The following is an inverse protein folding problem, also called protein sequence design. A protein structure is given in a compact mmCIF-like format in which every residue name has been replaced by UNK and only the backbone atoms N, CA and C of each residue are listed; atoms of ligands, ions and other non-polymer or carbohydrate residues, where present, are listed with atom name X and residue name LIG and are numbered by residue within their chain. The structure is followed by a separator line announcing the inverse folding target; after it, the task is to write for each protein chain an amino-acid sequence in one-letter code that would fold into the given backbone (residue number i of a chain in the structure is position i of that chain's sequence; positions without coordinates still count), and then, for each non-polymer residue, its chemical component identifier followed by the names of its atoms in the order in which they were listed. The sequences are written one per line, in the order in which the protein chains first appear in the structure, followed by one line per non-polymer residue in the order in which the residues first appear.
data_IF_057891582544
#
_entry.id   IF_057891582544
#
_cell.length_a   1.000
_cell.length_b   1.000
_cell.length_c   1.000
_cell.angle_alpha   90.00
_cell.angle_beta   90.00
_cell.angle_gamma   90.00
#
_symmetry.space_group_name_H-M   'P 1'
#
loop_
_entity.id
_entity.type
_entity.pdbx_description
1 polymer ?
#
# COMPACT_ATOMS: atom_id res chain seq x y z
N UNK A 1 -21.05 1.06 -12.15
CA UNK A 1 -20.23 0.17 -12.18
C UNK A 1 -20.77 -1.26 -13.63
N UNK A 2 -19.62 -1.73 -14.36
CA UNK A 2 -19.17 -2.33 -15.60
C UNK A 2 -18.86 -3.62 -14.70
N UNK A 3 -19.71 -4.58 -15.69
CA UNK A 3 -19.80 -6.41 -14.78
C UNK A 3 -18.84 -6.95 -15.43
N UNK A 4 -18.02 -7.21 -15.30
CA UNK A 4 -16.28 -7.96 -16.27
C UNK A 4 -17.05 -9.52 -16.24
N UNK A 5 -17.14 -10.02 -17.45
CA UNK A 5 -17.40 -11.41 -17.30
C UNK A 5 -16.42 -12.45 -17.52
N UNK A 6 -15.80 -12.89 -16.42
CA UNK A 6 -14.84 -13.96 -15.84
C UNK A 6 -15.46 -15.33 -16.09
N UNK A 7 -14.96 -16.16 -17.28
CA UNK A 7 -15.35 -17.27 -17.72
C UNK A 7 -14.72 -17.91 -17.05
N UNK A 8 -15.10 -19.84 -16.66
CA UNK A 8 -14.37 -20.87 -15.85
C UNK A 8 -13.22 -21.09 -16.85
N UNK A 9 -12.93 -20.57 -17.66
CA UNK A 9 -11.64 -21.23 -18.75
C UNK A 9 -10.75 -20.08 -17.68
N UNK A 10 -10.87 -18.94 -17.92
CA UNK A 10 -10.21 -17.96 -17.28
C UNK A 10 -9.59 -18.05 -15.88
N UNK A 11 -10.25 -18.72 -14.92
CA UNK A 11 -10.28 -18.96 -13.89
C UNK A 11 -9.07 -20.09 -13.71
N UNK A 12 -9.79 -21.35 -14.15
CA UNK A 12 -8.92 -22.23 -14.43
C UNK A 12 -7.25 -22.26 -15.24
N UNK A 13 -7.30 -21.29 -16.34
CA UNK A 13 -5.86 -21.45 -16.45
C UNK A 13 -4.99 -20.08 -15.58
N UNK A 14 -5.82 -19.08 -14.57
CA UNK A 14 -4.89 -18.49 -13.45
C UNK A 14 -4.52 -19.82 -12.53
N UNK A 15 -5.46 -20.25 -12.01
CA UNK A 15 -5.37 -21.44 -10.66
C UNK A 15 -3.75 -22.56 -11.32
N UNK A 16 -4.01 -23.30 -12.13
CA UNK A 16 -2.81 -23.99 -13.01
C UNK A 16 -1.64 -23.20 -12.52
N UNK A 17 -1.35 -21.85 -13.09
CA UNK A 17 0.11 -21.20 -13.25
C UNK A 17 0.63 -20.67 -11.62
N UNK A 18 -0.80 -20.35 -10.82
CA UNK A 18 -0.38 -20.06 -9.51
C UNK A 18 -0.29 -21.41 -8.31
N UNK A 19 -0.22 -22.97 -8.55
CA UNK A 19 0.50 -23.45 -7.74
C UNK A 19 1.94 -23.65 -8.29
N UNK A 20 2.43 -23.63 -9.66
CA UNK A 20 4.44 -23.95 -9.64
C UNK A 20 4.59 -21.89 -8.73
N UNK A 21 3.99 -21.32 -8.99
CA UNK A 21 4.40 -20.19 -8.55
C UNK A 21 4.58 -19.97 -7.08
N UNK A 22 3.65 -20.33 -6.43
CA UNK A 22 3.91 -20.11 -4.78
C UNK A 22 3.83 -21.60 -3.71
N UNK A 23 3.82 -22.85 -4.83
CA UNK A 23 3.86 -24.06 -3.57
C UNK A 23 2.98 -24.02 -2.51
N UNK A 24 1.66 -23.83 -3.15
CA UNK A 24 0.62 -24.04 -1.48
C UNK A 24 0.45 -25.15 -1.61
N UNK A 25 -0.17 -25.98 -0.77
CA UNK A 25 -0.51 -27.20 -0.51
C UNK A 25 -1.45 -27.46 0.28
N UNK A 26 -2.02 -28.52 0.95
CA UNK A 26 -3.01 -28.96 2.19
C UNK A 26 -2.71 -28.61 3.39
N UNK A 27 -1.64 -28.73 3.51
CA UNK A 27 -0.82 -28.64 5.16
C UNK A 27 -0.64 -26.86 5.46
N UNK A 28 -1.47 -26.11 4.09
CA UNK A 28 -1.33 -24.95 4.62
C UNK A 28 -2.37 -24.63 5.13
N UNK A 29 -2.27 -23.10 5.78
CA UNK A 29 -3.36 -22.43 6.37
C UNK A 29 -3.74 -21.24 6.19
N UNK A 30 -4.26 -20.69 5.75
CA UNK A 30 -4.98 -18.99 5.44
C UNK A 30 -6.33 -18.68 6.52
N UNK A 31 -5.62 -17.57 6.05
CA UNK A 31 -7.41 -16.28 6.96
C UNK A 31 -7.86 -15.54 5.78
N UNK A 32 -9.22 -15.62 5.75
CA UNK A 32 -10.18 -14.87 4.83
C UNK A 32 -10.47 -13.69 5.45
N UNK A 33 -10.55 -12.57 4.89
CA UNK A 33 -11.58 -11.35 5.43
C UNK A 33 -11.62 -10.40 4.55
N UNK A 34 -11.71 -10.63 2.95
CA UNK A 34 -12.05 -9.83 2.15
C UNK A 34 -13.75 -10.19 1.36
N UNK A 35 -14.32 -9.47 0.89
CA UNK A 35 -15.84 -9.36 0.39
C UNK A 35 -15.52 -10.76 -0.68
N UNK A 36 -16.69 -11.58 -0.77
CA UNK A 36 -16.37 -12.54 -2.29
C UNK A 36 -17.12 -11.89 -3.05
N UNK A 37 -17.15 -10.40 -3.06
CA UNK A 37 -17.61 -9.61 -4.04
C UNK A 37 -16.37 -8.96 -5.03
N UNK A 38 -15.03 -9.28 -4.21
CA UNK A 38 -13.97 -9.23 -4.55
C UNK A 38 -12.82 -10.25 -5.27
N UNK A 39 -12.36 -9.85 -6.44
CA UNK A 39 -11.84 -10.97 -7.51
C UNK A 39 -10.57 -11.39 -6.74
N UNK A 40 -9.73 -10.99 -5.83
CA UNK A 40 -9.12 -10.97 -5.16
C UNK A 40 -9.35 -12.68 -3.89
N UNK A 41 -10.23 -12.36 -3.14
CA UNK A 41 -10.97 -13.76 -2.01
C UNK A 41 -11.68 -14.09 -3.10
N UNK A 42 -12.59 -14.17 -4.12
CA UNK A 42 -13.05 -15.33 -5.35
C UNK A 42 -12.35 -15.70 -5.88
N UNK A 43 -11.37 -15.43 -6.19
CA UNK A 43 -10.30 -16.15 -7.23
C UNK A 43 -9.43 -16.93 -6.17
N UNK A 44 -8.27 -15.93 -5.75
CA UNK A 44 -7.09 -16.61 -4.99
C UNK A 44 -7.26 -17.49 -4.12
N UNK A 45 -8.45 -16.54 -3.30
CA UNK A 45 -8.96 -17.44 -1.93
C UNK A 45 -9.69 -18.08 -2.01
N UNK A 46 -11.05 -18.24 -2.75
CA UNK A 46 -12.07 -19.23 -2.47
C UNK A 46 -11.88 -20.21 -3.77
N UNK A 47 -11.08 -19.86 -4.98
CA UNK A 47 -11.03 -21.14 -5.72
C UNK A 47 -9.67 -22.20 -5.34
N UNK A 48 -8.99 -20.99 -5.01
CA UNK A 48 -7.29 -21.11 -4.71
C UNK A 48 -7.37 -22.20 -3.64
N UNK A 49 -8.35 -21.97 -2.45
CA UNK A 49 -8.35 -23.20 -1.38
C UNK A 49 -8.61 -24.30 -2.01
N UNK A 50 -10.12 -24.34 -2.93
CA UNK A 50 -10.70 -25.48 -3.30
C UNK A 50 -10.29 -26.14 -4.33
N UNK A 51 -8.73 -25.89 -5.16
CA UNK A 51 -7.18 -25.95 -6.25
C UNK A 51 -6.74 -26.65 -5.15
N UNK A 52 -6.28 -26.35 -3.68
CA UNK A 52 -4.92 -26.58 -2.86
C UNK A 52 -5.14 -27.35 -1.86
N UNK A 53 -6.00 -27.47 -1.27
CA UNK A 53 -6.75 -28.05 -0.40
C UNK A 53 -6.87 -27.42 0.83
N UNK A 54 -6.03 -26.01 0.89
CA UNK A 54 -5.61 -25.60 1.85
C UNK A 54 -6.54 -25.46 3.05
N UNK A 55 -6.63 -25.01 4.34
CA UNK A 55 -7.54 -24.76 5.08
C UNK A 55 -7.32 -23.38 5.26
N UNK A 56 -8.77 -22.64 5.63
CA UNK A 56 -9.10 -21.13 5.31
C UNK A 56 -10.10 -20.93 6.75
N UNK A 57 -9.25 -20.19 7.57
CA UNK A 57 -10.34 -19.26 8.34
C UNK A 57 -11.00 -18.27 8.33
N UNK A 58 -12.30 -17.80 8.41
CA UNK A 58 -12.94 -16.58 8.43
C UNK A 58 -12.57 -15.50 9.74
N UNK A 59 -11.76 -14.10 9.18
CA UNK A 59 -11.64 -13.15 10.29
C UNK A 59 -13.00 -12.32 10.40
N UNK A 60 -13.41 -12.57 12.03
CA UNK A 60 -14.66 -12.29 12.40
C UNK A 60 -14.99 -10.60 11.81
N UNK A 61 -13.56 -10.13 11.54
CA UNK A 61 -14.10 -8.44 10.97
C UNK A 61 -12.48 -7.85 10.35
N UNK A 62 -12.49 -7.13 9.59
CA UNK A 62 -11.48 -6.05 9.02
C UNK A 62 -10.16 -5.97 9.97
N UNK A 63 -10.92 -5.50 11.23
CA UNK A 63 -10.30 -4.60 12.42
C UNK A 63 -9.67 -5.89 13.25
N UNK A 64 -10.22 -6.82 13.15
CA UNK A 64 -9.60 -7.80 13.98
C UNK A 64 -8.40 -8.84 13.80
N UNK A 65 -8.58 -8.83 12.43
CA UNK A 65 -7.68 -9.81 11.32
C UNK A 65 -5.84 -9.35 11.87
N UNK A 66 -5.36 -8.84 12.84
CA UNK A 66 -4.42 -8.61 13.13
C UNK A 66 -4.13 -9.45 14.65
N UNK A 67 -4.94 -9.32 15.02
CA UNK A 67 -5.48 -9.87 16.86
C UNK A 67 -6.01 -11.37 15.85
N UNK A 68 -6.49 -11.81 15.56
CA UNK A 68 -6.90 -13.00 14.89
C UNK A 68 -5.79 -14.01 14.16
N UNK A 69 -5.03 -13.17 13.31
CA UNK A 69 -3.93 -13.93 13.27
C UNK A 69 -2.98 -14.71 13.77
N UNK A 70 -2.82 -13.94 15.13
CA UNK A 70 -2.11 -14.43 15.91
C UNK A 70 -2.63 -15.54 16.91
N UNK A 71 -3.79 -16.07 17.00
CA UNK A 71 -4.53 -17.07 17.76
C UNK A 71 -4.59 -18.40 16.31
N UNK A 72 -4.78 -18.01 14.80
CA UNK A 72 -4.87 -18.80 13.32
C UNK A 72 -3.51 -18.88 13.27
N UNK A 73 -2.63 -18.69 13.58
CA UNK A 73 -1.20 -18.89 13.15
C UNK A 73 -1.43 -19.22 11.82
N UNK A 74 -1.34 -18.47 10.98
CA UNK A 74 -1.63 -18.84 9.14
C UNK A 74 0.07 -19.23 8.83
N UNK A 75 0.17 -20.39 8.19
CA UNK A 75 1.22 -20.74 6.95
C UNK A 75 1.47 -19.40 5.80
N UNK A 76 0.26 -19.01 5.92
CA UNK A 76 0.62 -17.77 4.08
C UNK A 76 -0.49 -16.58 4.60
N UNK A 77 -0.09 -15.78 4.48
CA UNK A 77 -0.91 -14.99 4.66
C UNK A 77 -1.15 -13.65 3.63
N UNK A 78 -2.34 -13.79 3.00
CA UNK A 78 -2.53 -12.76 2.11
C UNK A 78 -3.29 -11.42 2.25
N UNK A 79 -2.65 -10.15 2.02
CA UNK A 79 -3.50 -8.94 2.62
C UNK A 79 -3.37 -7.83 1.66
N UNK A 80 -3.65 -6.66 2.04
CA UNK A 80 -3.41 -5.39 0.89
C UNK A 80 -2.58 -4.73 1.90
N UNK A 81 -1.70 -3.87 1.40
CA UNK A 81 -0.45 -2.82 2.07
C UNK A 81 -0.54 -2.64 3.23
N UNK A 82 -2.30 -1.52 3.54
CA UNK A 82 -2.56 -0.92 4.67
C UNK A 82 -2.51 -1.79 5.78
N UNK A 83 -3.02 -3.19 5.61
CA UNK A 83 -2.62 -3.93 6.91
C UNK A 83 -0.91 -4.11 6.82
N UNK A 84 -0.20 -4.55 6.17
CA UNK A 84 0.78 -4.47 6.41
C UNK A 84 1.89 -3.39 7.19
N UNK A 85 1.31 -2.00 6.76
CA UNK A 85 1.35 -0.87 6.94
C UNK A 85 1.25 -0.99 8.51
N UNK A 86 -0.43 -1.06 8.68
CA UNK A 86 -0.48 -0.82 10.05
C UNK A 86 0.63 -1.61 11.12
N UNK A 87 0.60 -3.26 10.66
CA UNK A 87 1.68 -4.26 11.48
C UNK A 87 2.63 -3.48 11.94
N UNK A 88 3.81 -3.00 10.94
CA UNK A 88 4.99 -1.88 10.98
C UNK A 88 4.49 -1.08 11.95
N UNK A 89 3.94 0.04 10.90
CA UNK A 89 3.37 1.54 12.56
C UNK A 89 3.61 0.83 13.83
N UNK A 90 2.63 -0.46 14.48
CA UNK A 90 2.60 -0.99 15.63
C UNK A 90 4.01 -1.34 16.37
N UNK A 91 4.70 -2.35 15.27
CA UNK A 91 5.94 -2.62 15.31
C UNK A 91 6.70 -1.47 16.01
N UNK A 92 6.94 -0.10 14.82
CA UNK A 92 7.67 0.60 15.08
C UNK A 92 7.48 1.44 16.62
N UNK A 93 6.11 1.62 16.63
CA UNK A 93 5.80 2.73 18.21
C UNK A 93 5.91 1.66 19.21
N UNK A 94 6.04 0.13 19.08
CA UNK A 94 6.29 -0.83 20.43
C UNK A 94 7.64 -0.74 20.68
N UNK A 95 8.59 -0.59 19.55
CA UNK A 95 9.93 -0.78 19.72
C UNK A 95 10.20 1.13 20.22
N UNK A 96 9.51 2.24 20.22
CA UNK A 96 9.85 3.40 20.47
C UNK A 96 9.48 3.81 21.96
N UNK A 97 8.66 2.75 22.45
CA UNK A 97 8.18 2.60 23.66
C UNK A 97 8.91 1.83 24.24
N UNK A 98 9.88 0.86 24.17
CA UNK A 98 10.56 0.14 24.67
C UNK A 98 11.59 0.59 25.62
N UNK A 99 12.31 0.14 26.55
CA UNK A 99 13.77 0.84 26.89
C UNK A 99 15.01 1.11 25.91
N UNK A 100 15.44 2.07 26.15
CA UNK A 100 16.63 2.60 24.97
C UNK A 100 18.03 1.32 24.73
N UNK A 101 17.99 0.27 25.29
CA UNK A 101 18.59 -0.69 25.21
C UNK A 101 18.13 -1.83 24.20
N UNK A 102 16.53 -1.99 24.05
CA UNK A 102 15.96 -2.77 23.55
C UNK A 102 15.57 -2.03 21.74
N UNK A 103 15.80 -0.66 22.11
CA UNK A 103 16.12 -0.06 20.64
C UNK A 103 16.99 -0.18 19.64
N UNK A 104 18.51 -0.47 20.24
CA UNK A 104 19.53 -0.17 19.91
C UNK A 104 19.80 -1.29 19.93
N UNK A 105 19.20 -2.46 20.29
CA UNK A 105 19.13 -4.04 19.67
C UNK A 105 18.63 -4.46 18.16
N UNK A 106 17.14 -3.69 18.38
CA UNK A 106 16.51 -3.48 17.40
C UNK A 106 16.86 -2.74 16.11
N UNK A 107 17.43 -1.68 16.24
CA UNK A 107 18.18 -0.93 15.01
C UNK A 107 19.35 -1.74 14.46
N UNK A 108 20.05 -2.19 15.18
CA UNK A 108 21.22 -2.96 14.93
C UNK A 108 20.74 -4.51 14.09
N UNK A 109 19.74 -4.98 14.18
CA UNK A 109 19.20 -5.77 13.57
C UNK A 109 18.67 -5.64 12.91
N UNK A 110 17.99 -4.61 12.33
CA UNK A 110 17.24 -4.03 11.34
C UNK A 110 18.54 -3.88 10.26
N UNK A 111 19.47 -3.15 10.60
CA UNK A 111 20.52 -2.49 9.59
C UNK A 111 21.08 -4.23 9.43
N UNK A 112 21.61 -5.19 10.17
CA UNK A 112 22.02 -6.12 9.78
C UNK A 112 21.02 -7.03 8.46
N UNK A 113 19.64 -7.15 8.80
CA UNK A 113 18.57 -7.39 7.86
C UNK A 113 18.74 -6.84 6.70
N UNK A 114 18.82 -5.46 6.62
CA UNK A 114 18.10 -4.85 5.80
C UNK A 114 19.86 -5.14 4.21
N UNK A 115 21.08 -4.95 5.12
CA UNK A 115 22.49 -5.31 4.67
C UNK A 115 22.38 -6.82 3.87
N UNK A 116 21.63 -7.76 4.53
CA UNK A 116 21.13 -8.96 4.08
C UNK A 116 20.59 -9.16 2.56
N UNK A 117 19.21 -8.55 2.86
CA UNK A 117 18.78 -8.12 1.99
C UNK A 117 19.24 -7.22 0.57
N UNK A 118 19.74 -6.55 1.04
CA UNK A 118 20.68 -5.90 -0.58
C UNK A 118 21.71 -7.03 -1.11
N UNK A 119 22.40 -7.72 -0.65
CA UNK A 119 23.05 -8.67 -1.18
C UNK A 119 22.09 -10.08 -1.54
N UNK A 120 21.17 -10.03 -1.19
CA UNK A 120 19.74 -11.12 -1.93
C UNK A 120 19.68 -10.59 -3.22
N UNK A 121 19.05 -9.16 -3.00
CA UNK A 121 18.59 -8.45 -4.12
C UNK A 121 19.82 -8.05 -5.13
N UNK A 122 20.84 -8.38 -4.68
CA UNK A 122 21.90 -8.10 -5.90
C UNK A 122 22.76 -9.54 -6.49
N UNK A 123 21.92 -10.57 -6.33
CA UNK A 123 22.57 -11.77 -6.14
C UNK A 123 23.71 -12.35 -5.62
N UNK A 124 24.48 -11.79 -4.62
CA UNK A 124 25.62 -11.84 -3.90
C UNK A 124 25.59 -12.70 -3.03
N UNK A 125 26.50 -13.56 -2.86
CA UNK A 125 26.66 -14.44 -1.94
C UNK A 125 26.66 -13.10 -0.25
N UNK A 126 26.27 -13.81 0.61
CA UNK A 126 26.00 -13.12 1.86
C UNK A 126 27.46 -13.37 2.71
N UNK A 127 28.33 -12.53 3.34
CA UNK A 127 29.61 -13.50 3.56
C UNK A 127 28.81 -14.01 5.35
N UNK A 128 30.12 -14.82 5.45
CA UNK A 128 29.98 -15.21 6.94
C UNK A 128 29.81 -15.00 7.85
N UNK A 129 30.60 -13.89 7.80
CA UNK A 129 30.19 -12.67 9.65
C UNK A 129 29.03 -12.34 9.26
N UNK A 130 28.49 -11.99 8.28
CA UNK A 130 27.35 -11.00 7.90
C UNK A 130 25.98 -12.49 8.07
N UNK A 131 26.16 -13.21 7.61
CA UNK A 131 25.30 -15.03 8.06
C UNK A 131 25.51 -14.82 9.45
N UNK A 132 26.21 -14.59 10.85
CA UNK A 132 26.76 -15.01 12.44
C UNK A 132 25.98 -14.11 12.83
N UNK A 133 26.22 -12.66 12.45
CA UNK A 133 25.36 -11.61 12.65
C UNK A 133 23.38 -11.70 12.38
N UNK A 134 23.30 -12.32 11.79
CA UNK A 134 21.95 -12.03 10.87
C UNK A 134 21.08 -13.38 11.69
N UNK A 135 21.64 -14.62 12.07
CA UNK A 135 21.41 -15.19 12.66
C UNK A 135 21.15 -15.10 14.32
N UNK A 136 21.82 -13.94 14.95
CA UNK A 136 22.06 -13.23 16.29
C UNK A 136 20.65 -12.37 16.37
N UNK A 137 20.51 -12.16 15.22
CA UNK A 137 19.43 -10.62 15.15
C UNK A 137 17.89 -11.14 14.74
N UNK A 138 17.90 -12.52 14.02
CA UNK A 138 17.37 -13.58 13.69
C UNK A 138 16.53 -13.95 15.19
N UNK A 139 17.13 -14.38 16.49
CA UNK A 139 16.65 -15.20 17.65
C UNK A 139 16.34 -14.12 18.65
N UNK A 140 17.07 -12.88 18.68
CA UNK A 140 16.82 -11.73 19.26
C UNK A 140 15.63 -10.86 19.06
N UNK A 141 15.16 -10.96 17.90
CA UNK A 141 14.31 -9.45 17.21
C UNK A 141 13.45 -10.02 16.35
N UNK A 142 14.20 -10.93 15.09
CA UNK A 142 13.29 -11.16 13.86
C UNK A 142 11.98 -12.24 14.78
N UNK A 143 12.67 -13.61 14.98
CA UNK A 143 11.83 -14.56 15.65
C UNK A 143 10.37 -14.00 16.28
N UNK A 144 11.06 -13.01 17.24
CA UNK A 144 9.95 -12.37 18.04
C UNK A 144 9.12 -11.59 17.32
N UNK A 145 9.14 -11.11 15.93
CA UNK A 145 8.09 -10.21 15.33
C UNK A 145 7.49 -11.45 14.16
N UNK A 146 8.02 -12.51 13.82
CA UNK A 146 7.16 -13.96 13.14
C UNK A 146 5.90 -14.22 13.92
N UNK A 147 6.41 -14.02 15.42
CA UNK A 147 5.72 -14.99 16.93
C UNK A 147 4.23 -13.47 16.85
N UNK A 148 4.61 -12.33 16.35
CA UNK A 148 3.18 -11.77 16.37
C UNK A 148 2.59 -12.03 15.42
N UNK A 149 2.94 -12.74 14.18
CA UNK A 149 1.91 -13.36 13.11
C UNK A 149 1.92 -15.05 13.55
N UNK A 150 1.88 -15.24 14.87
CA UNK A 150 1.49 -16.45 15.20
C UNK A 150 2.61 -17.78 14.91
N UNK A 151 3.53 -17.33 14.42
CA UNK A 151 5.45 -17.94 14.37
C UNK A 151 5.69 -18.74 13.17
N UNK A 152 4.58 -19.41 12.45
CA UNK A 152 4.95 -20.14 11.39
C UNK A 152 4.42 -19.81 9.84
N UNK A 153 4.45 -18.20 9.92
CA UNK A 153 4.13 -17.47 8.13
C UNK A 153 5.47 -18.11 7.77
N UNK A 154 4.91 -18.78 6.36
CA UNK A 154 6.40 -18.49 5.47
C UNK A 154 6.36 -17.65 4.30
N UNK A 155 5.78 -16.84 4.49
CA UNK A 155 5.60 -15.88 3.56
C UNK A 155 4.01 -15.01 4.04
N UNK A 156 4.44 -13.71 2.90
CA UNK A 156 2.96 -12.40 3.03
C UNK A 156 2.54 -12.43 1.56
N UNK A 157 1.67 -12.28 1.02
CA UNK A 157 1.12 -12.04 -0.49
C UNK A 157 0.72 -10.85 -0.16
N UNK A 158 0.94 -9.62 -1.50
CA UNK A 158 0.11 -8.01 -1.04
C UNK A 158 -0.01 -7.98 -2.85
N UNK A 159 -1.26 -7.35 -3.20
CA UNK A 159 -1.47 -6.65 -4.19
C UNK A 159 -2.48 -5.65 -4.06
N UNK A 160 -3.11 -5.23 -5.31
CA UNK A 160 -4.29 -4.16 -5.58
C UNK A 160 -3.95 -2.68 -5.24
N UNK A 161 -2.99 -2.60 -4.72
CA UNK A 161 -2.07 -1.48 -4.50
C UNK A 161 -0.50 -1.05 -3.98
N UNK A 162 0.50 -0.33 -4.80
CA UNK A 162 1.48 -0.06 -4.06
C UNK A 162 1.38 -0.48 -2.62
N UNK A 163 2.84 -0.62 -2.06
CA UNK A 163 3.77 -0.71 -0.86
C UNK A 163 4.66 0.05 -0.93
N UNK A 164 5.23 0.65 0.30
CA UNK A 164 6.56 1.07 0.32
C UNK A 164 7.55 0.50 -0.12
N UNK A 165 8.76 0.49 -0.63
CA UNK A 165 9.98 -0.18 -0.37
C UNK A 165 10.39 -0.18 1.10
N UNK A 166 10.59 0.48 1.75
CA UNK A 166 11.18 0.17 3.10
C UNK A 166 9.96 -0.37 3.89
N UNK A 167 8.84 -0.86 3.50
CA UNK A 167 8.14 -1.73 4.60
C UNK A 167 8.40 -2.64 3.88
N UNK A 168 8.87 -3.29 2.75
CA UNK A 168 9.00 -4.81 2.22
C UNK A 168 10.37 -5.12 2.42
N UNK A 169 11.34 -4.37 2.44
CA UNK A 169 12.71 -4.33 3.17
C UNK A 169 12.58 -4.94 4.09
N UNK A 170 11.75 -4.28 4.81
CA UNK A 170 11.70 -4.23 6.98
C UNK A 170 11.42 -6.21 6.91
N UNK A 171 10.24 -6.44 6.53
CA UNK A 171 10.04 -7.82 6.64
C UNK A 171 10.73 -9.22 5.62
N UNK A 172 10.87 -8.31 4.14
CA UNK A 172 12.74 -9.40 4.16
C UNK A 172 13.03 -9.57 5.23
N UNK A 173 14.04 -8.53 5.19
CA UNK A 173 14.96 -8.56 6.44
C UNK A 173 14.56 -9.08 7.82
N UNK A 174 13.23 -9.06 8.19
CA UNK A 174 12.59 -10.27 9.79
C UNK A 174 12.46 -11.70 9.19
N UNK A 175 13.06 -11.63 7.83
CA UNK A 175 12.60 -13.16 7.50
C UNK A 175 10.98 -13.51 6.88
N UNK A 176 10.22 -13.12 7.08
CA UNK A 176 9.08 -13.28 6.21
C UNK A 176 8.33 -12.62 5.62
N UNK A 177 8.80 -13.34 4.56
CA UNK A 177 8.68 -12.01 3.14
C UNK A 177 7.69 -11.89 2.68
N UNK A 178 7.48 -10.52 2.17
CA UNK A 178 6.18 -10.31 1.51
C UNK A 178 6.39 -10.22 -0.12
N UNK A 179 5.70 -10.96 -0.95
CA UNK A 179 5.53 -10.55 -2.33
C UNK A 179 4.24 -10.20 -3.09
N UNK A 180 5.00 -8.91 -3.51
CA UNK A 180 4.54 -8.21 -4.53
C UNK A 180 3.31 -8.95 -5.60
N UNK A 181 2.05 -8.79 -5.66
CA UNK A 181 1.35 -9.31 -6.97
C UNK A 181 0.84 -8.16 -7.67
N UNK A 182 0.53 -7.91 -8.79
CA UNK A 182 -0.29 -7.55 -9.31
C UNK A 182 -1.11 -7.62 -10.64
N UNK A 183 -2.45 -7.48 -10.75
CA UNK A 183 -3.34 -7.96 -11.69
C UNK A 183 -4.44 -7.10 -11.47
N UNK A 184 -5.84 -7.53 -12.06
CA UNK A 184 -6.80 -6.72 -12.09
C UNK A 184 -8.36 -7.69 -12.61
N UNK A 185 -9.45 -7.05 -12.24
CA UNK A 185 -10.54 -7.91 -12.67
C UNK A 185 -11.04 -8.43 -13.98
N UNK A 186 -10.56 -7.23 -14.95
CA UNK A 186 -10.23 -7.48 -15.88
C UNK A 186 -9.40 -8.37 -16.72
N UNK A 187 -8.18 -8.41 -15.89
CA UNK A 187 -7.34 -9.73 -16.08
C UNK A 187 -7.82 -10.72 -15.50
N UNK A 188 -8.83 -11.77 -14.81
CA UNK A 188 -9.09 -12.40 -13.99
C UNK A 188 -7.76 -12.49 -12.66
N UNK A 189 -8.06 -11.47 -11.89
CA UNK A 189 -6.97 -11.22 -10.50
C UNK A 189 -5.62 -11.16 -10.71
N UNK A 190 -4.94 -12.05 -11.16
CA UNK A 190 -3.18 -11.66 -10.94
C UNK A 190 -2.62 -11.87 -12.55
N UNK A 191 -1.85 -11.33 -13.02
CA UNK A 191 -0.96 -10.81 -14.31
C UNK A 191 0.51 -11.10 -14.00
N UNK A 192 0.51 -10.53 -13.02
CA UNK A 192 2.56 -11.01 -12.78
C UNK A 192 2.59 -10.91 -10.89
N UNK A 193 3.78 -11.71 -10.60
CA UNK A 193 4.12 -11.54 -9.05
C UNK A 193 5.36 -11.71 -9.31
N UNK A 194 6.09 -11.15 -8.18
CA UNK A 194 7.28 -11.98 -7.45
C UNK A 194 7.26 -13.02 -7.02
N UNK A 195 7.64 -14.33 -7.37
CA UNK A 195 7.69 -15.52 -6.46
C UNK A 195 8.68 -15.90 -6.22
N UNK A 196 8.96 -16.64 -5.30
CA UNK A 196 10.05 -17.59 -4.31
C UNK A 196 11.40 -17.47 -5.28
N UNK A 197 12.19 -17.26 -5.07
CA UNK A 197 13.54 -17.28 -5.21
C UNK A 197 14.00 -16.18 -6.82
N UNK A 198 13.01 -15.70 -7.15
CA UNK A 198 12.68 -14.46 -8.43
C UNK A 198 11.93 -13.32 -7.60
N UNK A 199 12.98 -12.43 -7.31
CA UNK A 199 11.99 -11.65 -6.32
C UNK A 199 12.97 -10.26 -6.31
N UNK A 200 12.51 -9.09 -7.11
CA UNK A 200 13.12 -7.74 -7.33
C UNK A 200 11.80 -6.98 -6.36
N UNK A 201 12.39 -6.54 -5.08
CA UNK A 201 11.59 -5.64 -4.35
C UNK A 201 11.33 -4.18 -4.76
N UNK A 202 9.70 -4.25 -5.01
CA UNK A 202 9.21 -2.73 -5.21
C UNK A 202 9.01 -2.76 -6.97
N UNK A 203 9.45 -3.60 -7.27
CA UNK A 203 8.55 -4.62 -9.01
C UNK A 203 7.45 -5.35 -8.34
N UNK A 204 6.27 -5.62 -9.16
CA UNK A 204 5.50 -6.30 -8.78
C UNK A 204 5.68 -7.78 -9.54
N UNK A 205 6.63 -7.97 -9.93
CA UNK A 205 7.55 -9.28 -10.65
C UNK A 205 7.48 -9.39 -11.96
N UNK A 206 7.67 -10.53 -12.24
CA UNK A 206 7.16 -11.28 -13.62
C UNK A 206 5.93 -11.54 -14.37
N UNK A 207 5.46 -11.31 -15.65
CA UNK A 207 4.13 -11.77 -15.66
C UNK A 207 4.20 -12.97 -15.64
N UNK A 208 3.22 -13.57 -15.50
CA UNK A 208 2.99 -15.22 -14.98
C UNK A 208 3.02 -16.09 -16.67
N UNK A 209 3.42 -17.60 -16.06
CA UNK A 209 3.93 -18.20 -17.71
C UNK A 209 2.25 -18.25 -18.67
N UNK A 210 1.27 -17.58 -18.42
CA UNK A 210 -0.22 -17.64 -18.87
C UNK A 210 0.07 -16.20 -19.79
N UNK A 211 0.62 -15.48 -19.35
CA UNK A 211 0.17 -13.79 -19.87
C UNK A 211 1.94 -13.48 -20.62
N UNK A 212 0.88 -12.84 -21.73
CA UNK A 212 1.84 -11.80 -22.42
C UNK A 212 1.96 -10.72 -22.03
N UNK A 213 2.88 -9.39 -22.13
CA UNK A 213 2.88 -8.51 -21.42
C UNK A 213 4.02 -7.47 -22.21
N UNK A 214 3.81 -6.49 -22.41
CA UNK A 214 4.19 -5.03 -22.70
C UNK A 214 4.23 -4.13 -22.54
N UNK A 215 5.17 -2.84 -23.27
CA UNK A 215 4.86 -1.72 -22.13
C UNK A 215 4.52 -0.72 -23.83
N UNK A 216 3.44 -0.28 -23.59
CA UNK A 216 3.15 0.41 -24.66
C UNK A 216 4.24 2.05 -24.97
N UNK A 217 4.21 2.70 -26.25
CA UNK A 217 4.69 3.89 -26.42
C UNK A 217 4.38 4.85 -25.41
N UNK A 218 2.89 5.13 -24.94
CA UNK A 218 2.97 6.25 -23.59
C UNK A 218 2.87 5.62 -22.56
N UNK A 219 3.84 4.27 -22.28
CA UNK A 219 4.23 3.74 -20.84
C UNK A 219 3.08 3.03 -20.53
N UNK A 220 1.84 2.71 -21.05
CA UNK A 220 0.57 1.50 -20.39
C UNK A 220 1.51 0.13 -20.41
N UNK A 221 0.68 -0.28 -19.32
CA UNK A 221 0.89 -1.63 -19.68
C UNK A 221 -0.26 -2.46 -20.30
N UNK A 222 0.47 -3.17 -21.21
CA UNK A 222 -0.58 -4.01 -21.95
C UNK A 222 -0.45 -5.56 -21.57
N UNK A 223 -1.67 -6.25 -21.28
CA UNK A 223 -1.28 -7.47 -21.19
C UNK A 223 -2.56 -8.30 -22.16
N UNK A 224 -2.05 -9.75 -22.50
CA UNK A 224 -3.33 -10.31 -23.42
C UNK A 224 -2.53 -11.95 -22.83
N UNK A 225 -3.87 -12.78 -23.06
CA UNK A 225 -3.42 -14.05 -22.58
C UNK A 225 -5.42 -14.38 -22.23
N UNK A 226 -5.24 -15.67 -21.61
CA UNK A 226 -6.08 -16.27 -21.14
C UNK A 226 -6.82 -16.11 -19.73
N UNK A 227 -6.26 -14.93 -19.21
CA UNK A 227 -6.61 -14.63 -17.81
C UNK A 227 -7.54 -13.44 -18.60
N UNK A 228 -7.51 -12.70 -19.86
CA UNK A 228 -8.30 -11.58 -20.44
C UNK A 228 -9.77 -11.80 -19.92
N UNK A 229 -10.55 -11.15 -19.35
CA UNK A 229 -11.67 -11.74 -19.37
C UNK A 229 -12.91 -11.62 -20.58
N UNK A 230 -13.82 -11.94 -20.78
CA UNK A 230 -15.19 -11.96 -21.64
C UNK A 230 -15.16 -10.45 -22.38
N UNK A 231 -15.16 -9.63 -21.64
CA UNK A 231 -15.42 -8.45 -22.29
C UNK A 231 -17.00 -7.89 -20.68
N UNK A 232 -17.09 -6.58 -20.79
CA UNK A 232 -17.97 -6.15 -20.15
C UNK A 232 -19.42 -6.82 -20.23
N UNK A 233 -20.30 -7.18 -19.09
CA UNK A 233 -21.57 -7.56 -19.21
C UNK A 233 -22.30 -6.34 -20.45
N UNK A 234 -23.31 -6.88 -21.22
CA UNK A 234 -23.99 -6.15 -22.05
C UNK A 234 -23.47 -4.30 -22.40
N UNK A 235 -22.45 -4.61 -22.47
CA UNK A 235 -21.10 -3.08 -22.62
C UNK A 235 -20.07 -3.38 -23.93
N UNK A 236 -20.72 -3.71 -25.45
CA UNK A 236 -19.70 -4.05 -26.02
C UNK A 236 -18.39 -2.49 -26.79
N UNK A 237 -19.28 -1.57 -26.51
CA UNK A 237 -18.15 -0.12 -26.67
C UNK A 237 -17.38 -0.22 -25.54
N UNK A 238 -17.62 -0.04 -24.33
CA UNK A 238 -16.31 -0.04 -23.41
C UNK A 238 -15.72 -1.42 -23.44
N UNK A 239 -15.92 -2.19 -23.98
CA UNK A 239 -15.06 -3.88 -24.16
C UNK A 239 -14.06 -3.44 -25.21
N UNK A 240 -14.75 -2.93 -26.39
CA UNK A 240 -13.54 -2.80 -27.61
C UNK A 240 -12.78 -1.42 -27.26
N UNK A 241 -13.12 -0.90 -26.17
CA UNK A 241 -11.95 0.07 -26.25
C UNK A 241 -10.91 0.09 -24.66
N UNK A 242 -11.18 -1.50 -24.03
CA UNK A 242 -10.51 -2.20 -23.09
C UNK A 242 -9.59 -2.84 -23.67
N UNK A 243 -10.10 -4.12 -24.52
CA UNK A 243 -9.35 -4.73 -25.36
C UNK A 243 -9.46 -4.86 -26.96
N UNK A 244 -8.10 -4.34 -27.43
CA UNK A 244 -7.97 -4.02 -28.91
C UNK A 244 -6.98 -4.82 -29.17
N UNK A 245 -7.49 -6.17 -30.09
CA UNK A 245 -6.52 -6.75 -30.87
C UNK A 245 -6.00 -7.97 -29.72
N UNK A 246 -6.97 -7.86 -29.06
CA UNK A 246 -6.58 -9.63 -28.20
C UNK A 246 -5.91 -8.93 -26.91
N UNK A 247 -5.19 -7.73 -26.45
CA UNK A 247 -4.13 -7.00 -25.69
C UNK A 247 -5.36 -5.93 -24.63
N UNK A 248 -5.18 -6.46 -23.54
CA UNK A 248 -6.01 -5.84 -22.52
C UNK A 248 -5.02 -4.56 -22.09
N UNK A 249 -5.65 -3.02 -22.49
CA UNK A 249 -5.65 -1.81 -21.98
C UNK A 249 -5.96 -1.69 -20.68
N UNK A 250 -4.69 -1.73 -19.59
CA UNK A 250 -4.79 -2.12 -18.22
C UNK A 250 -5.48 -0.84 -17.56
N UNK A 251 -4.83 0.82 -18.44
CA UNK A 251 -4.97 1.97 -18.12
C UNK A 251 -3.43 2.10 -16.86
N UNK A 252 -2.96 1.28 -16.25
CA UNK A 252 -1.75 1.53 -15.29
C UNK A 252 -0.69 1.99 -16.59
N UNK A 253 0.08 2.41 -16.08
CA UNK A 253 1.42 3.24 -16.63
C UNK A 253 2.90 2.32 -15.84
N UNK A 254 3.56 1.48 -16.50
CA UNK A 254 4.66 1.41 -15.62
C UNK A 254 5.98 1.17 -16.51
N UNK A 255 7.13 0.38 -16.09
CA UNK A 255 8.13 0.06 -16.33
C UNK A 255 8.49 -1.36 -16.53
N UNK A 256 9.15 -1.56 -17.77
CA UNK A 256 9.69 -3.03 -17.75
C UNK A 256 11.36 -3.44 -17.59
N UNK A 257 11.98 -3.64 -16.76
CA UNK A 257 13.25 -4.00 -17.33
C UNK A 257 14.12 -5.02 -17.95
N UNK A 258 15.50 -4.85 -17.63
CA UNK A 258 15.85 -6.70 -18.36
C UNK A 258 16.16 -7.64 -18.28
N UNK A 259 15.61 -7.97 -16.59
CA UNK A 259 14.94 -9.04 -16.03
C UNK A 259 13.79 -9.16 -16.69
N UNK A 260 12.95 -8.18 -16.83
CA UNK A 260 11.04 -8.84 -17.56
C UNK A 260 10.18 -8.15 -16.23
N UNK A 261 11.33 -7.89 -15.02
CA UNK A 261 10.27 -7.55 -13.86
C UNK A 261 9.77 -5.69 -14.22
N UNK A 262 8.47 -5.77 -13.96
CA UNK A 262 7.39 -4.72 -14.35
C UNK A 262 7.26 -4.23 -12.97
N UNK A 263 7.27 -2.82 -12.85
CA UNK A 263 7.02 -1.88 -12.16
C UNK A 263 5.62 -0.63 -12.13
N UNK A 264 5.18 -0.84 -11.55
CA UNK A 264 3.41 0.03 -11.56
C UNK A 264 4.27 1.39 -10.75
N UNK A 265 4.14 2.27 -11.94
CA UNK A 265 4.22 3.73 -11.53
C UNK A 265 2.98 4.64 -11.14
N UNK A 266 1.97 4.90 -12.15
CA UNK A 266 0.87 4.88 -12.11
C UNK A 266 -0.80 4.86 -12.70
N UNK A 267 -1.87 5.15 -12.43
CA UNK A 267 -3.36 5.21 -13.32
C UNK A 267 -2.85 6.04 -14.47
N UNK A 268 -2.68 5.54 -15.47
CA UNK A 268 -3.01 6.63 -16.42
C UNK A 268 -3.71 8.07 -16.74
N UNK A 269 -4.89 7.51 -16.52
CA UNK A 269 -6.15 8.55 -16.01
C UNK A 269 -5.83 9.62 -15.12
N UNK A 270 -4.65 9.19 -13.68
CA UNK A 270 -4.27 9.86 -13.21
C UNK A 270 -2.99 10.71 -13.01
N UNK A 271 -2.24 10.61 -13.74
CA UNK A 271 -1.13 11.44 -14.53
C UNK A 271 -1.07 12.78 -14.86
N UNK A 272 -0.39 13.22 -14.05
CA UNK A 272 -0.46 14.92 -13.68
C UNK A 272 0.18 15.28 -14.74
N UNK A 273 -0.33 16.19 -16.20
CA UNK A 273 0.36 16.77 -16.86
C UNK A 273 0.26 18.05 -16.39
N UNK A 274 1.14 18.58 -16.02
CA UNK A 274 1.67 19.90 -15.58
C UNK A 274 1.84 20.95 -17.00
N UNK A 275 1.53 22.49 -16.44
CA UNK A 275 1.11 23.27 -17.48
C UNK A 275 2.48 23.28 -18.27
N UNK A 276 3.74 22.87 -18.30
CA UNK A 276 5.16 22.38 -18.86
C UNK A 276 4.99 21.41 -19.60
N UNK A 277 4.05 20.67 -19.68
CA UNK A 277 3.84 19.35 -20.43
C UNK A 277 4.96 17.97 -19.60
N UNK A 278 4.99 18.23 -18.65
CA UNK A 278 5.99 17.19 -18.06
C UNK A 278 4.28 16.56 -17.42
N UNK A 279 4.73 14.95 -17.70
CA UNK A 279 3.90 13.88 -17.09
C UNK A 279 4.55 12.94 -15.30
N UNK A 280 3.60 13.38 -14.77
CA UNK A 280 3.91 13.34 -12.97
C UNK A 280 2.83 12.50 -12.73
N UNK A 281 3.60 11.08 -11.80
CA UNK A 281 3.21 10.24 -11.24
C UNK A 281 2.33 10.46 -9.60
N UNK A 282 1.27 11.05 -9.54
CA UNK A 282 1.02 11.63 -8.23
C UNK A 282 0.76 10.39 -7.11
N UNK A 283 1.23 9.07 -6.98
CA UNK A 283 1.15 8.01 -6.46
C UNK A 283 2.12 7.80 -5.81
N UNK A 284 3.64 8.21 -6.60
CA UNK A 284 4.65 8.52 -6.24
C UNK A 284 5.28 9.77 -5.27
N UNK A 285 4.10 10.56 -5.23
CA UNK A 285 4.48 12.10 -5.21
C UNK A 285 3.55 11.79 -3.46
N UNK A 286 2.45 11.07 -3.59
CA UNK A 286 1.79 10.99 -2.26
C UNK A 286 2.27 9.82 -1.86
N UNK A 287 2.87 8.85 -1.74
CA UNK A 287 3.87 7.62 -1.14
C UNK A 287 4.88 8.41 -0.80
N UNK A 288 5.43 9.17 -1.48
CA UNK A 288 7.21 9.85 -0.71
C UNK A 288 6.65 11.09 0.64
N UNK A 289 5.30 11.47 0.41
CA UNK A 289 4.71 12.45 1.91
C UNK A 289 4.29 11.46 2.71
N UNK A 290 3.40 10.42 2.34
CA UNK A 290 3.47 9.62 3.77
C UNK A 290 3.98 9.16 4.66
N UNK A 291 5.26 8.46 3.97
CA UNK A 291 6.46 7.89 3.72
C UNK A 291 7.16 8.90 5.25
N UNK A 292 7.43 10.26 4.44
CA UNK A 292 7.95 11.18 5.55
C UNK A 292 8.11 11.05 6.77
N UNK A 293 6.27 11.20 7.37
CA UNK A 293 5.87 11.60 8.70
C UNK A 293 5.07 10.57 9.00
N UNK A 294 4.70 9.73 10.15
CA UNK A 294 3.08 8.75 10.55
C UNK A 294 2.21 9.58 10.83
N UNK A 295 2.23 11.00 10.92
CA UNK A 295 1.08 11.98 11.52
C UNK A 295 0.48 12.09 9.74
N UNK A 296 1.04 12.07 8.45
CA UNK A 296 0.08 12.02 7.62
C UNK A 296 -0.65 10.34 6.94
N UNK A 297 -1.86 10.73 7.35
CA UNK A 297 -2.96 9.49 6.59
C UNK A 297 -3.06 9.18 5.81
N UNK A 298 -3.37 10.29 4.71
CA UNK A 298 -3.54 10.32 3.42
C UNK A 298 -3.01 11.62 2.68
N UNK A 299 -2.49 11.65 1.81
CA UNK A 299 -1.92 12.62 0.77
C UNK A 299 -2.64 12.84 -0.48
N UNK A 300 -2.98 13.67 -0.97
CA UNK A 300 -3.48 13.95 -2.38
C UNK A 300 -2.71 14.98 -3.16
N UNK A 301 -1.87 14.57 -3.69
CA UNK A 301 -1.23 15.46 -5.15
C UNK A 301 -2.37 15.92 -6.30
N UNK A 302 -1.90 17.39 -6.08
CA UNK A 302 -3.25 18.53 -7.28
C UNK A 302 -1.72 19.24 -8.15
N UNK A 303 -2.09 19.29 -9.34
CA UNK A 303 -1.66 20.28 -10.12
C UNK A 303 -1.46 19.93 -11.84
N UNK A 304 -2.27 18.70 -11.92
CA UNK A 304 -2.88 18.61 -13.41
C UNK A 304 -3.10 20.18 -14.36
N UNK A 305 -2.44 20.41 -15.39
CA UNK A 305 -2.33 22.05 -16.20
C UNK A 305 -2.20 22.99 -15.32
N UNK A 306 -1.15 22.77 -14.58
CA UNK A 306 -0.97 24.08 -13.02
C UNK A 306 0.49 24.18 -13.65
N UNK A 307 0.98 25.19 -12.88
CA UNK A 307 2.15 25.23 -13.07
C UNK A 307 3.40 24.86 -12.14
N UNK A 308 2.91 24.63 -11.15
CA UNK A 308 3.35 23.69 -10.23
C UNK A 308 2.98 22.35 -9.32
N UNK A 309 3.51 21.80 -8.35
CA UNK A 309 2.18 21.14 -7.92
C UNK A 309 2.28 21.35 -6.55
N UNK A 310 0.78 20.94 -6.14
CA UNK A 310 0.23 21.80 -4.45
C UNK A 310 -0.16 19.85 -3.55
N UNK A 311 -0.34 20.17 -2.17
CA UNK A 311 -0.91 18.89 -2.14
C UNK A 311 -2.12 18.73 -0.90
N UNK A 312 -3.20 18.35 -1.03
CA UNK A 312 -3.85 17.72 0.21
C UNK A 312 -3.62 16.86 1.27
N UNK A 313 -2.98 16.90 2.68
CA UNK A 313 -2.67 16.26 3.15
C UNK A 313 -3.77 15.80 4.87
N UNK A 314 -4.31 14.60 5.34
CA UNK A 314 -4.94 14.62 6.35
C UNK A 314 -4.03 13.84 7.46
N UNK A 315 -4.53 13.86 8.71
CA UNK A 315 -4.33 13.94 9.75
C UNK A 315 -4.39 12.20 9.93
N UNK A 316 -3.47 11.39 10.77
CA UNK A 316 -3.83 10.53 11.48
C UNK A 316 -5.13 10.25 12.72
N UNK A 317 -5.74 9.52 12.51
CA UNK A 317 -6.86 9.63 13.89
C UNK A 317 -5.99 9.44 15.47
N UNK A 318 -5.42 7.89 14.92
CA UNK A 318 -4.43 7.60 16.08
C UNK A 318 -3.56 8.30 16.68
N UNK A 319 -2.89 9.17 15.91
CA UNK A 319 -1.53 9.94 15.71
C UNK A 319 -2.17 11.45 15.97
N UNK A 320 -3.29 11.68 15.74
CA UNK A 320 -4.00 12.89 16.35
C UNK A 320 -4.31 12.42 18.03
N UNK A 321 -4.59 11.48 18.68
CA UNK A 321 -5.48 11.56 19.83
C UNK A 321 -3.96 11.57 20.31
N UNK A 322 -3.17 10.44 20.08
CA UNK A 322 -1.37 10.42 20.78
C UNK A 322 -0.99 11.70 20.94
N UNK A 323 -0.77 12.91 20.33
CA UNK A 323 -0.04 13.94 20.29
C UNK A 323 -1.03 14.85 21.09
N UNK A 324 -2.20 14.71 21.06
CA UNK A 324 -2.96 15.79 21.88
C UNK A 324 -3.20 15.06 23.39
N UNK A 325 -2.49 13.85 23.53
CA UNK A 325 -2.26 13.33 25.31
C UNK A 325 -1.15 13.58 25.09
N UNK A 326 -0.18 14.07 24.95
CA UNK A 326 1.23 14.34 25.00
C UNK A 326 1.20 15.85 25.56
N UNK A 327 0.53 16.36 24.56
CA UNK A 327 0.76 17.82 25.05
C UNK A 327 -0.43 18.40 26.04
N UNK A 328 -1.69 17.18 26.75
CA UNK A 328 -2.36 17.67 27.56
C UNK A 328 -3.53 18.14 27.03
N UNK A 329 -3.77 18.15 25.73
CA UNK A 329 -5.13 18.74 25.33
C UNK A 329 -6.37 18.12 25.80
N UNK A 330 -6.13 16.40 25.95
CA UNK A 330 -7.23 15.66 26.11
C UNK A 330 -6.06 14.81 27.27
N UNK A 331 -7.60 14.01 28.50
CA UNK A 331 -6.88 13.09 29.49
C UNK A 331 -6.41 11.97 28.91
N UNK A 332 -5.87 11.09 29.80
CA UNK A 332 -6.05 9.85 29.21
C UNK A 332 -6.85 8.79 28.99
N UNK A 333 -8.26 8.82 30.22
CA UNK A 333 -8.79 8.31 29.83
C UNK A 333 -9.90 8.33 28.42
N UNK A 334 -9.87 9.97 28.02
CA UNK A 334 -10.10 10.40 26.76
C UNK A 334 -9.32 9.58 25.94
N UNK A 335 -8.15 9.62 26.02
CA UNK A 335 -7.67 9.52 24.42
C UNK A 335 -7.42 7.61 24.84
N UNK A 336 -7.34 6.71 25.40
CA UNK A 336 -7.86 5.33 25.87
C UNK A 336 -8.93 5.25 24.97
N UNK A 337 -9.84 5.72 25.97
CA UNK A 337 -11.70 5.97 24.46
C UNK A 337 -11.54 5.98 22.97
N UNK A 338 -10.73 6.94 22.68
CA UNK A 338 -10.53 7.48 21.51
C UNK A 338 -9.85 5.82 20.33
N UNK A 339 -8.55 5.54 21.25
CA UNK A 339 -7.53 4.75 20.68
C UNK A 339 -8.47 3.42 20.57
N UNK A 340 -9.18 3.08 21.74
CA UNK A 340 -10.09 1.65 21.97
C UNK A 340 -11.23 2.14 20.35
N UNK A 341 -11.81 2.75 20.54
CA UNK A 341 -12.56 3.03 19.21
C UNK A 341 -12.15 2.37 17.79
N UNK A 342 -10.83 3.65 17.57
CA UNK A 342 -10.38 3.60 16.47
C UNK A 342 -9.94 1.84 16.25
N UNK A 343 -9.51 1.22 17.43
CA UNK A 343 -9.28 -0.16 17.03
C UNK A 343 -9.83 -1.36 16.96
N UNK A 344 -11.29 -0.70 17.76
CA UNK A 344 -12.35 -1.56 17.06
C UNK A 344 -13.04 -1.53 15.88
N UNK A 345 -13.25 -0.33 15.31
CA UNK A 345 -13.40 0.43 14.05
C UNK A 345 -12.49 1.61 13.04
N UNK A 346 -11.36 1.40 12.76
CA UNK A 346 -10.58 2.21 12.06
C UNK A 346 -11.21 3.20 11.60
N UNK A 347 -12.28 3.09 10.84
CA UNK A 347 -13.28 4.55 10.21
C UNK A 347 -14.46 4.66 11.33
N UNK A 348 -14.17 4.84 12.74
CA UNK A 348 -14.41 5.44 13.93
C UNK A 348 -14.62 7.11 13.60
N UNK A 349 -15.69 7.97 13.51
CA UNK A 349 -15.64 8.88 13.37
C UNK A 349 -16.82 10.10 14.04
N UNK A 350 -16.76 9.79 15.40
CA UNK A 350 -17.51 10.52 16.40
C UNK A 350 -17.38 12.09 16.06
N UNK A 351 -18.33 12.68 16.98
CA UNK A 351 -18.16 14.36 16.56
C UNK A 351 -16.83 15.18 17.40
N UNK A 352 -16.88 13.81 19.04
CA UNK A 352 -15.67 14.81 19.19
C UNK A 352 -14.29 14.48 19.08
N UNK A 353 -14.16 13.04 17.98
CA UNK A 353 -12.53 12.80 16.93
C UNK A 353 -12.76 13.29 16.34
N UNK A 354 -14.13 13.99 15.79
CA UNK A 354 -13.66 14.73 14.11
C UNK A 354 -13.31 16.12 14.72
N UNK A 355 -13.98 16.70 16.04
CA UNK A 355 -13.42 17.92 16.67
C UNK A 355 -12.06 18.33 17.18
N UNK A 356 -11.39 16.81 17.67
CA UNK A 356 -10.20 17.17 18.11
C UNK A 356 -9.39 16.99 16.86
N UNK A 357 -9.60 16.04 15.84
CA UNK A 357 -8.90 16.23 14.66
C UNK A 357 -9.01 17.74 13.98
N UNK A 358 -9.83 18.10 14.12
CA UNK A 358 -9.73 20.12 13.68
C UNK A 358 -9.22 20.80 14.17
N UNK A 359 -9.31 20.58 15.62
CA UNK A 359 -8.18 21.13 16.81
C UNK A 359 -6.55 20.50 15.91
N UNK A 360 -6.23 19.87 15.80
CA UNK A 360 -5.04 19.20 15.65
C UNK A 360 -4.26 19.90 14.31
N UNK A 361 -5.19 19.81 13.27
CA UNK A 361 -5.24 20.26 11.88
C UNK A 361 -4.70 21.74 12.09
N UNK A 362 -5.63 22.51 12.96
CA UNK A 362 -4.93 23.77 13.30
C UNK A 362 -3.42 24.22 14.26
N UNK A 363 -3.35 23.56 14.75
CA UNK A 363 -1.97 23.18 15.34
C UNK A 363 -0.71 23.77 14.30
N UNK A 364 -0.26 25.18 15.21
CA UNK A 364 1.12 25.44 14.73
C UNK A 364 1.74 24.59 14.31
N UNK A 365 2.06 23.55 15.69
CA UNK A 365 3.45 22.85 15.59
C UNK A 365 3.26 21.37 14.77
N UNK A 366 1.47 21.29 14.69
CA UNK A 366 1.31 20.25 14.00
C UNK A 366 1.87 20.77 12.43
N UNK A 367 1.05 21.89 12.42
CA UNK A 367 1.68 22.76 10.86
C UNK A 367 2.87 22.95 10.90
N UNK A 368 3.44 23.48 11.34
CA UNK A 368 5.33 23.07 11.23
C UNK A 368 5.96 21.64 11.01
N UNK A 369 5.05 20.87 11.72
CA UNK A 369 5.97 19.34 11.69
C UNK A 369 5.30 18.75 9.87
N UNK A 370 3.42 18.87 9.69
CA UNK A 370 3.98 18.61 7.97
C UNK A 370 4.59 19.67 7.14
N UNK A 371 4.87 20.82 7.24
CA UNK A 371 5.81 21.36 6.44
C UNK A 371 7.18 21.12 6.54
N UNK A 372 7.72 20.78 7.46
CA UNK A 372 8.95 19.92 7.51
C UNK A 372 8.92 18.35 6.90
N UNK A 373 7.65 17.66 7.00
CA UNK A 373 7.86 16.43 5.89
C UNK A 373 7.63 16.36 4.95
N UNK A 374 6.85 16.97 4.55
CA UNK A 374 6.64 17.33 2.64
C UNK A 374 7.51 17.53 2.43
N UNK A 375 8.63 18.61 3.36
CA UNK A 375 10.21 19.15 2.56
C UNK A 375 10.78 17.96 2.96
N UNK A 376 11.16 16.63 3.66
CA UNK A 376 11.47 15.65 3.48
C UNK A 376 11.15 14.51 2.00
N UNK A 377 10.03 14.69 2.05
CA UNK A 377 9.54 13.96 0.99
C UNK A 377 9.60 15.21 -0.48
N UNK A 378 9.91 16.13 -0.49
CA UNK A 378 10.59 17.06 -1.87
C UNK A 378 12.10 17.47 -1.87
N UNK A 379 12.82 16.50 -0.79
CA UNK A 379 14.21 15.86 -0.86
C UNK A 379 14.57 14.85 -1.90
N UNK A 380 13.83 13.83 -1.90
CA UNK A 380 13.64 12.83 -2.82
C UNK A 380 13.04 12.67 -4.12
N UNK A 381 11.82 13.49 -4.77
CA UNK A 381 11.30 14.17 -5.36
C UNK A 381 12.26 14.85 -6.54
N UNK A 382 11.81 14.55 -7.80
CA UNK A 382 12.96 15.39 -8.70
C UNK A 382 11.75 17.08 -8.53
N UNK A 383 12.76 17.92 -9.22
CA UNK A 383 12.12 19.42 -9.18
C UNK A 383 10.88 19.86 -9.22
N UNK A 384 10.34 19.32 -10.36
CA UNK A 384 9.23 19.27 -10.95
C UNK A 384 7.81 18.60 -10.42
N UNK A 385 8.38 17.48 -9.57
CA UNK A 385 7.48 16.57 -8.92
C UNK A 385 7.38 16.74 -7.10
N UNK A 386 8.22 18.59 -6.79
CA UNK A 386 7.86 19.21 -5.11
C UNK A 386 6.69 19.70 -5.10
N UNK A 387 5.86 19.49 -3.97
CA UNK A 387 5.29 19.97 -3.67
C UNK A 387 5.66 21.50 -3.27
N UNK A 388 4.54 22.96 -3.80
CA UNK A 388 5.08 24.34 -2.94
C UNK A 388 4.43 24.85 -2.08
N UNK A 389 3.00 24.12 -2.09
CA UNK A 389 2.05 24.16 -0.94
C UNK A 389 1.19 22.96 -0.65
N UNK A 390 1.22 23.15 0.69
CA UNK A 390 0.09 22.19 1.24
C UNK A 390 -1.15 22.13 2.25
N UNK A 391 -2.27 21.94 2.00
CA UNK A 391 -2.83 22.22 2.64
C UNK A 391 -3.43 21.31 3.60
N UNK A 392 -3.81 21.13 4.87
CA UNK A 392 -3.85 20.21 6.05
C UNK A 392 -5.39 20.27 6.17
N UNK A 393 -6.44 19.16 5.59
CA UNK A 393 -7.52 18.87 6.07
C UNK A 393 -7.99 18.68 7.37
N UNK A 394 -8.83 19.17 7.90
CA UNK A 394 -9.70 19.50 9.40
C UNK A 394 -10.34 18.15 9.94
N UNK A 395 -9.98 17.09 8.78
CA UNK A 395 -11.39 15.25 8.98
C UNK A 395 -10.38 14.98 8.36
N UNK A 396 -10.28 13.77 8.28
CA UNK A 396 -9.84 12.58 7.36
C UNK A 396 -10.76 11.93 6.70
N UNK A 397 -10.13 11.81 5.24
CA UNK A 397 -11.28 11.26 4.27
C UNK A 397 -11.85 10.11 4.57
N UNK A 398 -12.85 10.13 3.80
CA UNK A 398 -14.06 8.49 3.99
C UNK A 398 -14.89 8.42 2.93
N UNK A 399 -15.15 7.01 3.24
CA UNK A 399 -15.72 6.09 2.65
C UNK A 399 -17.15 6.67 2.53
N UNK A 400 -17.72 7.39 3.26
CA UNK A 400 -19.25 7.94 3.42
C UNK A 400 -19.19 9.21 2.30
N UNK A 401 -18.31 9.76 2.63
CA UNK A 401 -18.40 10.76 1.87
C UNK A 401 -17.71 10.41 0.19
N UNK A 402 -18.02 9.52 0.11
CA UNK A 402 -17.00 9.28 -1.63
C UNK A 402 -16.02 9.48 -2.02
N UNK A 403 -15.23 9.54 -1.15
CA UNK A 403 -13.44 10.19 -0.94
C UNK A 403 -12.34 8.78 -1.00
N UNK A 404 -13.08 8.34 -0.37
CA UNK A 404 -12.09 6.83 -0.55
C UNK A 404 -13.29 5.38 -0.80
N UNK A 405 -12.59 4.57 -1.38
CA UNK A 405 -13.33 2.99 -1.74
C UNK A 405 -13.18 2.09 -0.01
N UNK A 406 -14.27 1.36 -0.13
CA UNK A 406 -14.30 0.12 1.19
C UNK A 406 -12.73 -0.02 1.71
N UNK A 407 -11.98 -0.27 0.29
CA UNK A 407 -10.64 -0.83 0.44
C UNK A 407 -9.86 0.54 1.16
N UNK A 408 -10.41 1.60 1.44
CA UNK A 408 -9.85 2.75 1.74
C UNK A 408 -8.20 3.44 1.24
N UNK A 409 -8.48 2.80 -0.91
CA UNK A 409 -8.09 3.84 -1.60
C UNK A 409 -8.56 4.87 -1.91
N UNK A 410 -7.79 5.94 -2.39
CA UNK A 410 -8.24 7.65 -2.87
C UNK A 410 -9.10 7.07 -4.09
N UNK A 411 -10.24 7.99 -3.69
CA UNK A 411 -10.93 8.22 -5.23
C UNK A 411 -10.58 9.67 -5.37
N UNK A 412 -9.40 9.84 -6.50
CA UNK A 412 -8.92 11.23 -6.95
C UNK A 412 -9.96 11.75 -7.37
N UNK A 413 -10.61 11.74 -8.86
CA UNK A 413 -11.54 12.26 -9.25
C UNK A 413 -12.85 12.95 -8.68
N UNK A 414 -12.63 12.22 -7.12
CA UNK A 414 -13.73 12.10 -6.19
C UNK A 414 -13.43 13.77 -5.29
N UNK A 415 -12.42 13.32 -4.66
CA UNK A 415 -11.66 14.57 -3.87
C UNK A 415 -11.40 15.55 -4.67
N UNK A 416 -11.15 15.47 -6.43
CA UNK A 416 -10.72 17.15 -6.91
C UNK A 416 -11.90 17.38 -6.95
N UNK A 417 -13.07 16.64 -7.72
CA UNK A 417 -14.40 17.37 -7.74
C UNK A 417 -15.16 18.38 -6.62
N UNK A 418 -14.85 17.91 -5.08
CA UNK A 418 -15.07 17.95 -4.00
C UNK A 418 -14.34 19.69 -3.23
N UNK A 419 -13.14 18.96 -3.33
CA UNK A 419 -12.01 20.29 -2.92
C UNK A 419 -11.00 21.03 -4.09
N UNK A 420 -12.35 21.16 -5.56
CA UNK A 420 -11.89 21.96 -6.18
C UNK A 420 -11.43 23.51 -5.93
N UNK A 421 -12.19 24.13 -5.23
CA UNK A 421 -12.20 25.74 -4.59
C UNK A 421 -11.48 25.82 -3.82
N UNK A 422 -10.84 24.29 -2.75
CA UNK A 422 -9.81 24.62 -1.91
C UNK A 422 -8.33 24.55 -2.65
N UNK A 423 -8.31 23.72 -3.90
CA UNK A 423 -6.95 23.52 -4.83
C UNK A 423 -6.75 24.90 -5.43
N UNK A 424 -8.08 25.81 -5.93
CA UNK A 424 -7.63 27.01 -6.83
C UNK A 424 -7.17 27.90 -5.94
N UNK A 425 -7.40 27.93 -4.82
CA UNK A 425 -7.16 29.05 -3.45
C UNK A 425 -5.70 28.60 -3.25
N UNK A 426 -5.33 27.67 -3.46
CA UNK A 426 -3.46 27.16 -3.32
C UNK A 426 -2.91 28.01 -4.09
N UNK A 427 -3.23 28.34 -5.54
CA UNK A 427 -2.50 28.62 -6.37
C UNK A 427 -3.13 30.64 -6.54
N UNK A 428 -4.29 30.99 -5.78
CA UNK A 428 -4.64 32.14 -6.42
C UNK A 428 -4.14 33.22 -5.01
N UNK A 429 -4.60 32.37 -3.45
CA UNK A 429 -4.54 33.26 -2.41
C UNK A 429 -2.34 32.69 -1.73
N UNK A 430 -1.70 34.15 -1.69
CA UNK A 430 -0.47 33.36 -1.79
C UNK A 430 -0.17 33.25 0.14
N UNK A 431 -1.00 33.62 0.79
CA UNK A 431 -1.47 33.17 2.05
C UNK A 431 -2.45 31.94 2.58
N UNK A 432 -2.97 31.29 1.34
CA UNK A 432 -3.45 30.40 2.16
C UNK A 432 -2.62 28.69 1.71
N UNK A 433 -2.79 28.32 2.58
CA UNK A 433 -1.90 26.82 2.42
C UNK A 433 -1.03 26.94 3.41
N UNK A 434 -0.24 25.92 3.62
CA UNK A 434 1.32 25.75 4.23
C UNK A 434 2.67 25.97 2.84
N UNK A 435 2.90 27.04 3.27
CA UNK A 435 4.60 27.24 1.85
C UNK A 435 5.43 25.83 2.15
N UNK A 436 5.50 25.24 1.67
CA UNK A 436 6.96 24.49 1.70
C UNK A 436 8.15 25.31 0.78
N UNK A 437 8.74 26.51 1.90
CA UNK A 437 9.90 27.12 1.28
C UNK A 437 11.21 25.83 1.49
N UNK A 438 11.64 25.82 -0.18
CA UNK A 438 12.43 25.04 0.11
C UNK A 438 14.00 25.87 0.47
N UNK A 439 15.34 25.76 1.55
CA UNK A 439 15.83 26.32 1.70
C UNK A 439 17.29 26.26 1.07
#
# INVERSE_FOLDING_TARGET
PKGAMISHDNIITVMKDQDEAFAINEDDVGISFLPMAHVAERILAFYGRINTGMGTYFASSIAKVLEEVAEVRPTIFGSVPRIFEKAYAKIMSTVEQAPRTRQRIFRWAERVGREAVQLWQAGKPVPFGLKVKYGLADRLVFSKLRAVFGGRVRYFITGAAPIAPEILEFFWAAGFPIYEMYGMTESTVITHANVPGKVKLGSVGRALSIVEDRIADDGEILVRGKCVFQGYYKNPEATAETVIDGWLYTGDVGKKDEDGCVYILDRKKHIIITAGGKNLTPANIENEIKASDPMISQAHAHGDKRKYLTALVTIGAGEAVDWARQQGTINGATADKHLKALSENPLARSKELQALLAQVAQDADIQKRIVASVRRANETLSRVETIKKVYVLDRELSVEEDELTPTLKLKRKNVEAKFQQTFDRLYEDEAFGLVVVSA
#
